data_IF_302570238145
#
_entry.id   IF_302570238145
#
_cell.length_a   1.000
_cell.length_b   1.000
_cell.length_c   1.000
_cell.angle_alpha   90.00
_cell.angle_beta   90.00
_cell.angle_gamma   90.00
#
_symmetry.space_group_name_H-M   'P 1'
#
loop_
_entity.id
_entity.type
_entity.pdbx_description
1 polymer ?
#
# COMPACT_ATOMS: atom_id res chain seq x y z
N UNK A 1 -8.24 7.43 38.83
CA UNK A 1 -7.22 6.92 38.18
C UNK A 1 -6.36 8.08 37.04
N UNK A 2 -5.37 8.54 37.64
CA UNK A 2 -4.79 9.25 36.51
C UNK A 2 -3.75 8.78 35.59
N UNK A 3 -3.93 7.26 35.59
CA UNK A 3 -2.90 6.24 34.99
C UNK A 3 -3.93 6.48 33.57
N UNK A 4 -5.23 6.48 33.97
CA UNK A 4 -6.16 6.59 32.20
C UNK A 4 -5.48 7.51 31.62
N UNK A 5 -5.60 9.02 31.89
CA UNK A 5 -5.24 9.98 31.23
C UNK A 5 -4.02 10.60 30.84
N UNK A 6 -3.18 9.30 31.27
CA UNK A 6 -1.30 9.06 31.03
C UNK A 6 -1.31 8.28 30.09
N UNK A 7 -2.20 7.53 29.25
CA UNK A 7 -2.08 6.72 27.93
C UNK A 7 -2.61 7.58 26.65
N UNK A 8 -1.77 7.90 25.91
CA UNK A 8 -2.12 8.38 24.71
C UNK A 8 -2.97 7.31 24.05
N UNK A 9 -4.21 7.36 23.59
CA UNK A 9 -4.94 6.37 23.32
C UNK A 9 -3.82 6.37 21.80
N UNK A 10 -4.02 5.26 21.06
CA UNK A 10 -3.61 5.19 19.58
C UNK A 10 -4.08 6.40 18.72
N UNK A 11 -3.20 7.07 18.09
CA UNK A 11 -4.05 7.95 17.26
C UNK A 11 -4.89 7.22 15.63
N UNK A 12 -5.95 8.11 15.89
CA UNK A 12 -7.05 6.76 15.00
C UNK A 12 -6.82 6.76 13.60
N UNK A 13 -6.37 5.38 13.34
CA UNK A 13 -5.85 5.03 12.12
C UNK A 13 -6.79 4.85 11.18
N UNK A 14 -7.60 5.09 11.76
CA UNK A 14 -8.87 4.55 10.72
C UNK A 14 -9.59 5.88 10.11
N UNK A 15 -9.04 7.20 10.56
CA UNK A 15 -9.51 8.40 10.03
C UNK A 15 -8.97 8.60 8.92
N UNK A 16 -9.67 8.50 8.27
CA UNK A 16 -8.26 9.03 6.60
C UNK A 16 -8.06 10.59 7.04
N UNK A 17 -8.75 11.65 7.50
CA UNK A 17 -8.53 12.99 8.05
C UNK A 17 -7.05 12.93 8.61
N UNK A 18 -7.01 11.96 9.35
CA UNK A 18 -5.46 12.32 10.44
C UNK A 18 -4.64 11.61 9.59
N UNK A 19 -5.04 9.64 9.53
CA UNK A 19 -4.38 8.93 8.92
C UNK A 19 -3.55 9.03 7.80
N UNK A 20 -2.44 10.25 7.42
CA UNK A 20 -2.18 9.98 5.75
C UNK A 20 -0.79 9.32 5.84
N UNK A 21 -1.04 8.68 4.47
CA UNK A 21 0.63 8.27 4.09
C UNK A 21 1.35 8.64 2.66
N UNK A 22 2.52 8.90 2.50
CA UNK A 22 3.24 9.04 1.50
C UNK A 22 4.39 7.60 1.07
N UNK A 23 3.73 6.94 0.37
CA UNK A 23 4.65 6.58 -0.19
C UNK A 23 5.70 6.58 -1.51
N UNK A 24 7.00 7.16 -1.61
CA UNK A 24 8.11 7.73 -2.44
C UNK A 24 9.27 7.00 -2.59
N UNK A 25 9.30 6.35 -3.87
CA UNK A 25 10.10 5.32 -4.17
C UNK A 25 10.97 6.45 -5.47
N UNK A 26 12.34 6.33 -5.34
CA UNK A 26 13.06 6.14 -6.19
C UNK A 26 13.97 5.61 -6.92
N UNK A 27 13.87 5.23 -7.97
CA UNK A 27 14.68 4.04 -8.83
C UNK A 27 15.92 5.16 -9.52
N UNK A 28 17.16 4.09 -9.18
CA UNK A 28 18.23 5.13 -10.35
C UNK A 28 19.17 4.02 -11.23
N UNK A 29 19.43 4.27 -12.49
CA UNK A 29 20.34 3.72 -13.10
C UNK A 29 21.36 4.68 -13.89
N UNK A 30 22.55 3.74 -14.98
CA UNK A 30 23.48 4.24 -15.37
C UNK A 30 23.28 5.94 -15.72
N UNK A 31 21.75 5.55 -16.60
CA UNK A 31 21.63 6.62 -17.77
C UNK A 31 20.32 7.25 -17.31
N UNK A 32 19.40 6.93 -16.02
CA UNK A 32 18.07 7.18 -15.84
C UNK A 32 17.65 7.13 -14.50
N UNK A 33 16.66 7.87 -14.41
CA UNK A 33 16.06 7.58 -12.78
C UNK A 33 14.47 8.43 -12.95
N UNK A 34 13.71 7.56 -12.10
CA UNK A 34 12.52 7.00 -11.64
C UNK A 34 12.39 7.52 -10.82
N UNK A 35 10.92 8.50 -10.34
CA UNK A 35 10.38 8.85 -9.09
C UNK A 35 8.99 8.45 -9.03
N UNK A 36 8.47 7.91 -7.75
CA UNK A 36 7.02 7.32 -7.97
C UNK A 36 6.44 7.56 -6.81
N UNK A 37 5.51 8.27 -6.28
CA UNK A 37 4.53 8.95 -5.21
C UNK A 37 3.48 9.02 -5.12
N UNK A 38 3.17 7.68 -4.09
CA UNK A 38 1.75 7.48 -3.98
C UNK A 38 1.24 8.16 -2.74
N UNK A 39 -0.06 8.99 -2.63
CA UNK A 39 -0.72 9.54 -1.50
C UNK A 39 -1.66 8.08 -1.41
N UNK A 40 -1.90 8.24 0.38
CA UNK A 40 -2.54 7.67 0.54
C UNK A 40 -3.37 7.94 1.97
N UNK A 41 -4.15 6.73 2.65
CA UNK A 41 -4.67 6.94 3.85
C UNK A 41 -4.62 5.50 5.01
N UNK A 42 -4.75 5.60 5.91
CA UNK A 42 -5.30 4.35 6.55
C UNK A 42 -4.38 3.22 6.59
N UNK A 43 -3.14 2.98 6.88
CA UNK A 43 -1.98 2.26 5.99
C UNK A 43 -2.48 1.10 6.89
N UNK A 44 -3.00 0.60 8.04
CA UNK A 44 -3.20 -0.69 8.55
C UNK A 44 -4.89 -1.03 7.82
N UNK A 45 -5.66 -0.57 7.37
CA UNK A 45 -6.34 -0.63 6.59
C UNK A 45 -5.94 -1.22 5.28
N UNK A 46 -4.71 -0.33 4.51
CA UNK A 46 -4.44 -0.94 3.37
C UNK A 46 -3.26 -2.40 3.73
N UNK A 47 -2.85 -2.73 4.30
CA UNK A 47 -2.15 -4.06 4.63
C UNK A 47 -3.43 -4.98 4.58
N UNK A 48 -4.49 -4.68 5.78
CA UNK A 48 -5.32 -5.74 5.96
C UNK A 48 -6.22 -5.92 4.05
N UNK A 49 -5.96 -4.71 3.49
CA UNK A 49 -6.94 -5.01 2.39
C UNK A 49 -5.90 -6.38 1.39
N UNK A 50 -4.44 -5.52 1.42
CA UNK A 50 -3.68 -6.65 0.64
C UNK A 50 -3.60 -8.07 1.47
N UNK A 51 -3.92 -8.13 2.81
CA UNK A 51 -3.32 -9.93 3.20
C UNK A 51 -5.47 -10.61 2.47
N UNK A 52 -6.41 -9.65 2.62
CA UNK A 52 -7.44 -10.29 2.55
C UNK A 52 -7.58 -10.54 1.04
N UNK A 53 -7.04 -9.09 -0.26
CA UNK A 53 -7.36 -9.20 -1.20
C UNK A 53 -6.65 -11.04 -1.92
N UNK A 54 -4.87 -10.89 -1.09
CA UNK A 54 -4.46 -12.07 -1.37
C UNK A 54 -4.85 -13.20 -1.11
N UNK A 55 -5.27 -13.55 -0.01
CA UNK A 55 -6.31 -14.90 0.61
C UNK A 55 -7.61 -14.96 -0.48
N UNK A 56 -8.40 -13.85 -1.27
CA UNK A 56 -9.20 -14.30 -2.20
C UNK A 56 -9.02 -14.52 -3.61
N UNK A 57 -7.70 -13.84 -4.06
CA UNK A 57 -7.19 -14.40 -5.02
C UNK A 57 -7.04 -15.65 -5.22
N UNK A 58 -6.34 -16.43 -4.11
CA UNK A 58 -6.06 -17.37 -3.70
C UNK A 58 -6.67 -18.46 -4.10
N UNK A 59 -7.82 -18.32 -3.00
CA UNK A 59 -9.01 -19.31 -3.36
C UNK A 59 -9.92 -19.22 -5.21
N UNK A 60 -9.62 -17.87 -6.02
CA UNK A 60 -10.37 -17.86 -7.32
C UNK A 60 -8.84 -19.09 -8.37
N UNK A 61 -7.75 -18.31 -8.00
CA UNK A 61 -7.34 -18.76 -8.82
C UNK A 61 -5.72 -19.13 -8.46
N UNK A 62 -4.61 -20.07 -8.89
CA UNK A 62 -3.26 -20.18 -8.74
C UNK A 62 -2.55 -18.64 -8.88
N UNK A 63 -1.27 -18.51 -7.72
CA UNK A 63 -0.54 -16.73 -7.99
C UNK A 63 0.15 -17.27 -9.24
N UNK A 64 0.38 -15.58 -10.24
CA UNK A 64 1.05 -15.74 -11.48
C UNK A 64 2.34 -16.37 -10.81
N UNK A 65 3.18 -16.39 -9.49
CA UNK A 65 4.33 -16.73 -9.42
C UNK A 65 4.32 -17.47 -8.04
N UNK A 66 5.01 -18.85 -7.98
CA UNK A 66 4.49 -19.84 -6.74
C UNK A 66 5.95 -19.35 -6.09
N UNK A 67 6.33 -20.07 -4.78
CA UNK A 67 7.42 -20.01 -4.21
C UNK A 67 7.74 -18.72 -3.71
N UNK A 68 8.95 -18.03 -2.92
CA UNK A 68 9.57 -17.02 -2.39
C UNK A 68 9.36 -15.99 -3.92
N UNK A 69 8.37 -14.72 -3.77
CA UNK A 69 8.22 -13.85 -4.53
C UNK A 69 7.74 -12.83 -3.81
N UNK A 70 7.70 -11.72 -4.44
CA UNK A 70 6.87 -10.28 -3.74
C UNK A 70 5.41 -10.05 -4.13
N UNK A 71 5.06 -9.88 -3.63
CA UNK A 71 3.16 -9.64 -3.74
C UNK A 71 3.36 -9.14 -4.95
N UNK A 72 4.05 -7.99 -5.79
CA UNK A 72 4.21 -7.86 -6.86
C UNK A 72 3.96 -8.64 -8.04
N UNK A 73 5.27 -9.37 -7.54
CA UNK A 73 4.90 -10.43 -8.48
C UNK A 73 4.10 -11.74 -8.57
N UNK A 74 3.70 -12.64 -7.44
CA UNK A 74 2.75 -13.52 -7.03
C UNK A 74 0.98 -13.02 -7.78
N UNK A 75 1.00 -11.77 -7.87
CA UNK A 75 -0.67 -11.40 -7.61
C UNK A 75 -0.09 -10.06 -8.88
N UNK A 76 0.19 -9.40 -9.22
CA UNK A 76 0.44 -8.50 -9.76
C UNK A 76 0.37 -6.83 -9.35
N UNK A 77 0.93 -5.60 -9.72
CA UNK A 77 1.87 -4.82 -9.27
C UNK A 77 0.38 -3.94 -9.16
N UNK A 78 -0.48 -3.77 -10.28
CA UNK A 78 -1.78 -3.25 -11.54
C UNK A 78 -2.93 -3.64 -10.57
N UNK A 79 -2.85 -4.88 -9.92
CA UNK A 79 -4.09 -5.40 -9.64
C UNK A 79 -3.98 -4.88 -8.10
N UNK A 80 -3.32 -5.28 -6.91
CA UNK A 80 -2.85 -4.88 -5.83
C UNK A 80 -3.18 -3.16 -5.67
N UNK A 81 -2.66 -2.42 -6.74
CA UNK A 81 -2.95 -0.99 -6.78
C UNK A 81 -4.17 -0.61 -7.19
N UNK A 82 -5.06 -1.59 -7.81
CA UNK A 82 -6.13 -1.59 -8.24
C UNK A 82 -7.52 -1.65 -7.21
N UNK A 83 -6.67 -2.79 -6.18
CA UNK A 83 -7.43 -2.96 -4.86
C UNK A 83 -7.60 -1.31 -3.78
N UNK A 84 -6.28 -1.06 -3.59
CA UNK A 84 -6.31 -0.17 -2.93
C UNK A 84 -7.12 1.01 -3.05
N UNK A 85 -7.20 1.54 -4.36
CA UNK A 85 -7.66 2.91 -5.01
C UNK A 85 -8.90 1.97 -5.28
N UNK A 86 -9.71 0.76 -5.28
CA UNK A 86 -11.42 0.85 -5.54
C UNK A 86 -11.88 0.83 -3.63
N UNK A 87 -11.04 0.84 -2.97
CA UNK A 87 -11.32 1.10 -1.77
C UNK A 87 -11.06 2.51 -1.28
N UNK A 88 -10.68 3.28 -1.90
CA UNK A 88 -10.35 4.68 -1.00
C UNK A 88 -8.90 5.16 -0.90
N UNK A 89 -7.85 3.88 -0.75
CA UNK A 89 -7.12 4.23 0.32
C UNK A 89 -6.14 4.39 -0.41
N UNK A 90 -5.59 4.79 -1.57
CA UNK A 90 -4.69 5.59 -2.28
C UNK A 90 -4.89 6.02 -3.46
N UNK A 91 -4.31 7.26 -3.95
CA UNK A 91 -4.56 8.01 -5.55
C UNK A 91 -3.69 7.49 -6.42
N UNK A 92 -3.94 8.11 -7.79
CA UNK A 92 -3.45 7.04 -8.55
C UNK A 92 -1.39 7.76 -8.46
N UNK A 93 -0.79 7.50 -8.67
CA UNK A 93 0.75 7.26 -8.31
C UNK A 93 1.04 8.48 -9.45
N UNK A 94 2.14 9.16 -8.95
CA UNK A 94 2.61 10.44 -9.85
C UNK A 94 4.23 9.65 -9.90
N UNK A 95 4.25 9.69 -10.94
CA UNK A 95 5.33 9.02 -11.76
C UNK A 95 6.18 9.96 -12.47
N UNK A 96 7.20 10.49 -12.19
CA UNK A 96 8.29 11.29 -12.96
C UNK A 96 9.36 10.49 -13.27
N UNK A 97 9.64 10.54 -15.03
CA UNK A 97 10.80 9.62 -15.37
C UNK A 97 11.83 10.08 -16.01
N UNK A 98 12.85 10.49 -15.75
CA UNK A 98 14.02 11.39 -16.71
C UNK A 98 14.71 10.16 -17.45
N UNK A 99 14.82 10.12 -18.59
CA UNK A 99 15.64 9.00 -19.43
C UNK A 99 16.76 9.82 -20.57
#
# INVERSE_FOLDING_TARGET
DIAASMQPSMPPRENPRINTSIDSVHASGPLGRAHCVIYGNCNYKQTGLLQAYAAYSLLQAPPKRAGFASACQAFGHRELLGQLRSFGLVMNPILTVHA
#
